data_IF_581835478571
#
_entry.id   IF_581835478571
#
_cell.length_a   1.000
_cell.length_b   1.000
_cell.length_c   1.000
_cell.angle_alpha   90.00
_cell.angle_beta   90.00
_cell.angle_gamma   90.00
#
_symmetry.space_group_name_H-M   'P 1'
#
loop_
_entity.id
_entity.type
_entity.pdbx_description
1 polymer ?
#
# COMPACT_ATOMS: atom_id res chain seq x y z
N UNK A 1 -13.55 -15.41 -4.64
CA UNK A 1 -13.97 -14.73 -5.71
C UNK A 1 -12.79 -14.83 -6.74
N UNK A 2 -13.39 -14.97 -7.83
CA UNK A 2 -12.32 -15.49 -9.04
C UNK A 2 -11.94 -14.00 -9.67
N UNK A 3 -10.91 -13.77 -10.15
CA UNK A 3 -10.40 -12.79 -10.74
C UNK A 3 -11.10 -11.89 -11.50
N UNK A 4 -11.86 -12.81 -11.97
CA UNK A 4 -12.30 -12.07 -13.45
C UNK A 4 -13.90 -11.28 -12.12
N UNK A 5 -14.41 -11.78 -11.55
CA UNK A 5 -15.39 -11.31 -10.43
C UNK A 5 -14.59 -9.74 -9.61
N UNK A 6 -13.16 -10.03 -9.17
CA UNK A 6 -12.41 -9.09 -8.56
C UNK A 6 -12.23 -7.94 -9.42
N UNK A 7 -11.70 -7.94 -10.79
CA UNK A 7 -11.80 -7.42 -11.85
C UNK A 7 -12.88 -6.38 -12.34
N UNK A 8 -13.87 -7.03 -12.24
CA UNK A 8 -15.06 -5.89 -12.10
C UNK A 8 -15.30 -5.70 -11.27
N UNK A 9 -15.24 -5.96 -9.84
CA UNK A 9 -15.66 -5.09 -8.27
C UNK A 9 -14.87 -3.66 -8.49
N UNK A 10 -13.70 -3.96 -8.66
CA UNK A 10 -12.53 -3.14 -8.58
C UNK A 10 -12.98 -1.87 -9.42
N UNK A 11 -13.16 -2.73 -10.66
CA UNK A 11 -13.39 -1.40 -12.06
C UNK A 11 -14.28 -0.82 -11.88
N UNK A 12 -15.78 -1.50 -11.31
CA UNK A 12 -16.56 -0.48 -11.05
C UNK A 12 -16.90 0.59 -9.52
N UNK A 13 -15.79 -0.43 -8.85
CA UNK A 13 -15.94 0.75 -7.66
C UNK A 13 -15.03 1.73 -7.68
N UNK A 14 -13.73 1.55 -7.90
CA UNK A 14 -12.82 2.48 -8.38
C UNK A 14 -13.47 3.67 -8.62
N UNK A 15 -12.42 4.84 -7.31
CA UNK A 15 -13.06 6.34 -7.85
C UNK A 15 -11.51 7.28 -8.15
N UNK A 16 -11.54 8.27 -8.94
CA UNK A 16 -10.27 8.80 -8.78
C UNK A 16 -9.53 9.05 -7.62
N UNK A 17 -10.11 8.94 -6.79
CA UNK A 17 -9.10 9.12 -4.88
C UNK A 17 -8.31 7.77 -4.64
N UNK A 18 -8.82 6.77 -5.57
CA UNK A 18 -8.11 5.86 -5.12
C UNK A 18 -7.11 5.01 -5.55
N UNK A 19 -6.19 4.53 -4.66
CA UNK A 19 -4.84 4.40 -5.21
C UNK A 19 -4.05 2.94 -5.01
N UNK A 20 -4.48 2.59 -4.41
CA UNK A 20 -4.25 0.98 -3.74
C UNK A 20 -5.40 0.07 -3.94
N UNK A 21 -4.88 -1.26 -3.41
CA UNK A 21 -5.79 -2.44 -3.47
C UNK A 21 -5.18 -2.93 -2.53
N UNK A 22 -5.78 -3.14 -1.10
CA UNK A 22 -5.62 -4.07 -0.08
C UNK A 22 -6.44 -5.47 -0.67
N UNK A 23 -5.52 -7.07 -0.44
CA UNK A 23 -6.39 -7.74 -0.88
C UNK A 23 -5.53 -9.48 -0.35
N UNK A 24 -6.10 -10.28 0.10
CA UNK A 24 -6.70 -11.59 0.93
C UNK A 24 -7.09 -12.60 0.30
N UNK A 25 -6.26 -13.67 0.56
CA UNK A 25 -6.63 -15.66 0.01
C UNK A 25 -7.59 -15.66 0.77
N UNK A 26 -8.46 -17.03 0.78
CA UNK A 26 -9.21 -17.20 1.43
C UNK A 26 -9.04 -18.09 2.52
N UNK A 27 -7.83 -18.19 2.84
CA UNK A 27 -7.00 -18.91 3.63
C UNK A 27 -6.50 -18.01 4.90
N UNK A 28 -6.86 -16.78 4.94
CA UNK A 28 -6.06 -15.88 5.83
C UNK A 28 -4.73 -15.68 6.12
N UNK A 29 -3.52 -16.62 5.34
CA UNK A 29 -2.47 -16.91 5.00
C UNK A 29 -1.50 -15.86 4.13
N UNK A 30 -2.00 -15.14 3.62
CA UNK A 30 -1.61 -13.54 2.44
C UNK A 30 -2.58 -12.52 2.54
N UNK A 31 -1.84 -11.60 2.85
CA UNK A 31 -2.29 -10.21 2.95
C UNK A 31 -1.03 -9.77 2.17
N UNK A 32 -1.61 -8.43 1.04
CA UNK A 32 -0.79 -7.75 0.22
C UNK A 32 -1.66 -6.20 -0.21
N UNK A 33 -0.74 -5.23 -0.76
CA UNK A 33 -0.81 -4.15 -0.61
C UNK A 33 -0.59 -3.80 -2.20
N UNK A 34 -1.18 -3.10 -3.23
CA UNK A 34 -0.82 -3.08 -4.65
C UNK A 34 -0.98 -1.67 -5.39
N UNK A 35 -0.69 -1.35 -6.13
CA UNK A 35 -1.14 -0.53 -6.51
C UNK A 35 -2.71 -0.63 -7.69
N UNK A 36 -3.76 -0.22 -7.88
CA UNK A 36 -4.89 -0.79 -8.02
C UNK A 36 -4.58 -1.22 -9.85
N UNK A 37 -3.77 -0.49 -10.54
CA UNK A 37 -3.46 -0.28 -12.05
C UNK A 37 -2.35 -1.69 -11.85
N UNK A 38 -1.69 -1.88 -11.23
CA UNK A 38 -0.32 -2.96 -10.69
C UNK A 38 -1.40 -4.29 -10.67
N UNK A 39 -1.94 -4.05 -9.80
CA UNK A 39 -2.87 -5.37 -9.22
C UNK A 39 -4.18 -5.46 -10.20
N UNK A 40 -4.68 -4.74 -11.49
CA UNK A 40 -5.67 -4.91 -12.01
C UNK A 40 -4.79 -5.76 -13.46
N UNK A 41 -3.18 -5.22 -14.11
CA UNK A 41 -2.18 -5.54 -14.67
C UNK A 41 -2.09 -7.37 -14.61
N UNK A 42 -1.83 -7.81 -13.07
CA UNK A 42 -1.04 -9.40 -12.53
C UNK A 42 -2.61 -10.05 -11.95
N UNK A 43 -3.49 -9.54 -12.18
CA UNK A 43 -4.72 -10.72 -11.47
C UNK A 43 -5.13 -11.36 -13.20
N UNK A 44 -5.09 -12.72 -12.68
CA UNK A 44 -4.93 -13.79 -13.28
C UNK A 44 -6.97 -14.25 -13.06
N UNK A 45 -7.52 -14.61 -14.28
CA UNK A 45 -8.77 -14.90 -13.95
C UNK A 45 -9.28 -16.25 -13.36
N UNK A 46 -8.30 -17.06 -13.12
CA UNK A 46 -8.56 -18.34 -12.37
C UNK A 46 -8.08 -18.14 -10.33
N UNK A 47 -7.35 -16.51 -10.22
CA UNK A 47 -7.04 -16.59 -9.32
C UNK A 47 -8.18 -16.63 -8.26
N UNK A 48 -7.90 -17.29 -6.95
CA UNK A 48 -9.21 -17.31 -5.60
C UNK A 48 -8.51 -16.11 -5.12
N UNK A 49 -9.80 -15.10 -4.96
CA UNK A 49 -9.26 -14.09 -4.18
C UNK A 49 -9.77 -14.31 -2.79
N UNK A 50 -9.71 -14.04 -1.69
CA UNK A 50 -10.69 -13.73 -0.34
C UNK A 50 -11.40 -12.51 -0.57
N UNK A 51 -10.36 -11.41 -0.29
CA UNK A 51 -11.45 -10.29 -0.59
C UNK A 51 -10.30 -9.49 -0.81
N UNK A 52 -11.23 -7.97 -1.33
CA UNK A 52 -10.13 -6.77 -2.00
C UNK A 52 -11.10 -5.65 -1.45
N UNK A 53 -9.84 -4.70 -0.75
CA UNK A 53 -10.66 -3.33 -0.46
C UNK A 53 -9.27 -2.06 -1.06
N UNK A 54 -10.20 -1.38 -1.76
CA UNK A 54 -10.22 0.18 -2.49
C UNK A 54 -9.73 1.14 -1.05
N UNK A 55 -8.24 1.71 -1.74
CA UNK A 55 -7.87 2.71 -0.31
C UNK A 55 -7.24 3.91 -0.82
N UNK A 56 -7.60 5.22 -0.46
CA UNK A 56 -7.26 6.05 -0.88
C UNK A 56 -5.49 6.57 -0.89
N UNK A 57 -5.01 7.62 -0.57
CA UNK A 57 -3.60 8.20 -0.19
C UNK A 57 -3.79 8.36 1.09
N UNK A 58 -4.69 8.44 1.99
CA UNK A 58 -4.98 9.14 2.96
C UNK A 58 -4.77 7.48 4.14
N UNK A 59 -6.07 6.60 3.47
CA UNK A 59 -5.93 5.15 4.17
C UNK A 59 -4.58 4.33 3.85
N UNK A 60 -3.94 4.62 2.81
CA UNK A 60 -2.45 3.87 3.13
C UNK A 60 -1.44 5.07 3.91
N UNK A 61 -1.36 6.13 3.83
CA UNK A 61 -0.77 6.92 4.76
C UNK A 61 -1.13 6.70 6.25
N UNK A 62 -2.04 6.46 6.62
CA UNK A 62 -2.44 5.94 8.09
C UNK A 62 -2.04 4.59 8.21
N UNK A 63 -2.33 3.55 7.44
CA UNK A 63 -1.92 2.73 7.42
C UNK A 63 -0.28 2.15 7.61
N UNK A 64 0.60 2.87 6.75
CA UNK A 64 1.87 3.02 7.13
C UNK A 64 2.29 3.60 8.63
N UNK A 65 1.42 4.60 9.02
CA UNK A 65 1.96 5.22 10.25
C UNK A 65 1.48 4.26 11.45
N UNK A 66 0.29 3.21 11.00
CA UNK A 66 0.22 2.16 11.97
C UNK A 66 1.56 1.44 12.22
N UNK A 67 2.58 1.25 11.35
CA UNK A 67 3.52 0.16 11.46
C UNK A 67 4.61 0.82 11.52
N UNK A 68 5.05 2.31 11.29
CA UNK A 68 6.04 2.77 11.31
C UNK A 68 6.48 3.62 13.10
N UNK A 69 5.29 3.98 13.40
CA UNK A 69 4.69 4.86 14.95
C UNK A 69 5.50 6.36 14.06
N UNK A 70 5.75 6.52 15.26
CA UNK A 70 6.38 8.35 15.12
C UNK A 70 8.15 8.43 14.20
N UNK A 71 8.22 7.23 13.85
CA UNK A 71 9.26 7.18 12.44
C UNK A 71 8.89 7.71 11.43
N UNK A 72 7.42 8.02 10.93
CA UNK A 72 7.12 8.33 9.88
C UNK A 72 6.28 9.90 9.67
N UNK A 73 6.88 10.98 9.65
CA UNK A 73 6.22 12.20 9.64
C UNK A 73 5.85 12.57 8.35
N UNK A 74 4.59 13.19 7.67
CA UNK A 74 3.87 13.32 7.05
C UNK A 74 3.84 15.36 6.92
N UNK A 75 4.70 15.62 6.09
CA UNK A 75 4.63 16.99 5.87
C UNK A 75 3.92 18.04 4.39
N UNK A 76 3.12 18.60 4.75
CA UNK A 76 2.25 19.81 3.79
C UNK A 76 3.35 20.68 3.44
N UNK A 77 3.40 21.11 1.97
CA UNK A 77 3.76 21.47 1.72
C UNK A 77 3.70 22.58 0.51
N UNK A 78 3.88 23.90 -0.07
CA UNK A 78 3.69 24.43 -1.25
C UNK A 78 4.25 23.86 -2.80
N UNK A 79 5.12 23.29 -2.62
CA UNK A 79 5.57 22.63 -3.60
C UNK A 79 5.02 21.14 -3.55
N UNK A 80 3.94 20.66 -2.85
CA UNK A 80 3.69 19.28 -3.15
C UNK A 80 3.84 18.74 -1.27
N UNK A 81 3.08 17.23 -0.98
CA UNK A 81 3.14 16.96 0.29
C UNK A 81 4.46 16.01 0.09
N UNK A 82 5.45 16.42 1.50
CA UNK A 82 7.11 15.14 1.37
C UNK A 82 6.10 14.34 3.02
N UNK A 83 6.88 13.18 2.40
CA UNK A 83 7.27 12.19 3.88
C UNK A 83 8.89 11.82 4.46
N UNK A 84 9.08 12.50 5.53
CA UNK A 84 10.37 11.91 6.50
C UNK A 84 10.01 10.75 6.74
N UNK A 85 10.94 9.94 6.75
CA UNK A 85 11.19 8.55 7.19
C UNK A 85 12.17 7.71 8.16
N UNK A 86 12.07 7.44 8.75
CA UNK A 86 13.13 7.11 10.09
C UNK A 86 13.42 5.37 9.63
N UNK A 87 14.57 5.13 9.52
CA UNK A 87 14.39 3.57 9.24
C UNK A 87 16.19 3.31 9.55
N UNK A 88 16.10 1.61 9.75
CA UNK A 88 17.33 1.35 10.22
C UNK A 88 18.57 1.46 8.51
N UNK A 89 19.61 1.02 8.67
CA UNK A 89 20.56 1.27 7.23
C UNK A 89 21.95 0.80 7.39
N UNK A 90 22.83 0.46 6.32
CA UNK A 90 24.10 0.25 6.76
C UNK A 90 24.33 1.35 7.35
N UNK A 91 24.90 0.91 8.86
CA UNK A 91 25.69 2.11 9.69
C UNK A 91 24.93 2.57 10.63
N UNK A 92 23.87 2.47 10.72
CA UNK A 92 22.85 2.80 11.93
C UNK A 92 21.72 3.83 11.04
N UNK A 93 20.71 4.30 12.14
CA UNK A 93 19.62 5.14 12.01
C UNK A 93 20.00 6.12 10.82
N UNK A 94 18.92 6.03 9.71
CA UNK A 94 18.72 7.13 8.67
C UNK A 94 17.02 7.77 8.70
N UNK A 95 17.61 9.06 8.38
CA UNK A 95 16.39 9.78 7.95
C UNK A 95 16.01 9.62 6.15
N UNK A 96 15.20 9.49 5.67
CA UNK A 96 15.05 9.99 4.16
C UNK A 96 13.82 10.91 4.14
N UNK A 97 13.50 11.41 3.12
CA UNK A 97 12.73 12.25 3.06
C UNK A 97 12.26 12.58 1.21
N UNK A 98 10.92 12.46 1.14
CA UNK A 98 10.57 11.89 -0.15
C UNK A 98 9.51 12.33 -0.59
N UNK A 99 8.94 12.50 -1.65
CA UNK A 99 7.26 13.02 -2.00
C UNK A 99 6.71 12.25 -1.63
N UNK A 100 5.56 12.24 -1.38
CA UNK A 100 4.12 11.34 -1.02
C UNK A 100 3.44 11.14 -2.37
N UNK A 101 3.95 9.92 -2.65
CA UNK A 101 3.50 9.56 -3.91
C UNK A 101 2.66 8.15 -3.54
N UNK A 102 2.30 7.50 -4.35
CA UNK A 102 1.31 6.21 -3.60
C UNK A 102 2.76 5.19 -3.83
N UNK A 103 3.76 5.11 -4.86
CA UNK A 103 5.05 4.50 -4.76
C UNK A 103 5.94 4.54 -4.14
N UNK A 104 5.87 5.71 -2.91
CA UNK A 104 6.73 5.81 -1.96
C UNK A 104 6.12 5.16 -0.50
N UNK A 105 5.16 5.22 -0.49
CA UNK A 105 4.52 4.19 0.62
C UNK A 105 4.27 2.94 0.55
N UNK A 106 3.97 2.63 -0.42
CA UNK A 106 4.37 1.24 -1.07
C UNK A 106 5.76 0.47 -0.78
N UNK A 107 6.95 1.28 -0.81
CA UNK A 107 7.94 0.59 -0.62
C UNK A 107 8.74 1.40 0.37
N UNK A 108 7.71 2.01 1.24
CA UNK A 108 8.17 1.81 3.14
C UNK A 108 7.38 1.23 3.88
N UNK A 109 6.05 0.80 3.46
CA UNK A 109 5.15 -0.39 3.70
C UNK A 109 6.05 -1.62 3.75
N UNK A 110 6.48 -1.92 2.47
CA UNK A 110 7.50 -3.42 1.99
C UNK A 110 8.70 -3.27 2.60
N UNK A 111 9.76 -2.38 2.88
CA UNK A 111 10.63 -1.77 3.96
C UNK A 111 10.53 -2.62 5.36
N UNK A 112 8.94 -1.66 5.86
CA UNK A 112 8.76 -2.24 7.27
C UNK A 112 8.30 -3.64 7.41
N UNK A 113 7.12 -3.97 6.66
CA UNK A 113 7.11 -5.25 6.69
C UNK A 113 7.63 -6.33 6.68
N UNK A 114 9.02 -6.32 5.59
CA UNK A 114 9.88 -7.08 4.71
C UNK A 114 8.63 -8.02 3.80
N UNK A 115 7.63 -7.41 3.46
CA UNK A 115 6.37 -8.53 2.31
C UNK A 115 5.92 -9.64 3.63
N UNK A 116 6.09 -9.00 4.69
CA UNK A 116 4.81 -9.70 6.10
C UNK A 116 3.90 -8.93 6.75
N UNK A 117 2.80 -8.23 6.00
CA UNK A 117 2.06 -7.52 7.02
C UNK A 117 1.28 -7.75 8.10
N UNK A 118 1.47 -9.26 8.60
CA UNK A 118 0.57 -9.98 9.18
C UNK A 118 1.47 -9.60 11.02
N UNK A 119 2.28 -8.91 11.01
CA UNK A 119 3.15 -8.11 11.85
C UNK A 119 2.70 -8.33 13.49
#
# INVERSE_FOLDING_TARGET
>A
MKGTDVRKLVTESVSGEHRFVRWWRKENDFLDYDLVDKFLERLSSDEEIGGVELLTMKDMVDEVKRITGERLTVRHGESGDTVEWVHGGKGGERTEVCFLTPETLLTIYDAETRGNPIG
#
